data_IF_674038075074
#
_entry.id   IF_674038075074
#
_cell.length_a   1.000
_cell.length_b   1.000
_cell.length_c   1.000
_cell.angle_alpha   90.00
_cell.angle_beta   90.00
_cell.angle_gamma   90.00
#
_symmetry.space_group_name_H-M   'P 1'
#
loop_
_entity.id
_entity.type
_entity.pdbx_description
1 polymer ?
#
# COMPACT_ATOMS: atom_id res chain seq x y z
N UNK A 1 32.55 23.77 -21.21
CA UNK A 1 31.77 23.57 -20.24
C UNK A 1 30.37 23.16 -20.81
N UNK A 2 30.40 21.95 -20.81
CA UNK A 2 29.01 20.65 -21.40
C UNK A 2 28.01 21.29 -20.60
N UNK A 3 26.76 21.61 -21.01
CA UNK A 3 25.53 21.34 -19.98
C UNK A 3 24.96 19.98 -20.52
N UNK A 4 24.71 18.86 -19.40
CA UNK A 4 23.55 17.74 -20.08
C UNK A 4 22.20 18.05 -19.50
N UNK A 5 21.56 18.46 -20.29
CA UNK A 5 19.81 18.42 -20.21
C UNK A 5 19.43 17.31 -19.11
N UNK A 6 19.41 17.12 -18.27
CA UNK A 6 18.80 15.89 -17.89
C UNK A 6 16.96 15.95 -17.65
N UNK A 7 16.71 15.03 -18.73
CA UNK A 7 14.67 15.30 -18.58
C UNK A 7 14.45 14.49 -17.23
N UNK A 8 13.57 14.90 -16.24
CA UNK A 8 13.43 13.51 -15.17
C UNK A 8 11.64 13.85 -15.77
N UNK A 9 11.29 12.84 -15.85
CA UNK A 9 10.02 11.96 -16.31
C UNK A 9 9.67 12.20 -14.55
N UNK A 10 8.58 12.85 -14.34
CA UNK A 10 7.75 12.35 -13.15
C UNK A 10 6.45 11.61 -13.58
N UNK A 11 6.41 11.13 -12.71
CA UNK A 11 5.23 9.72 -12.85
C UNK A 11 4.10 10.45 -13.05
N UNK A 12 2.83 9.85 -13.96
CA UNK A 12 1.73 10.48 -13.41
C UNK A 12 1.01 10.83 -12.27
N UNK A 13 -0.01 11.42 -11.63
CA UNK A 13 -0.33 11.42 -10.60
C UNK A 13 -1.16 9.68 -10.11
N UNK A 14 -1.78 9.42 -11.36
CA UNK A 14 -2.76 8.38 -11.25
C UNK A 14 -1.95 7.07 -10.77
N UNK A 15 -0.59 7.30 -11.23
CA UNK A 15 0.90 6.03 -11.47
C UNK A 15 0.96 6.03 -9.46
N UNK A 16 1.46 7.40 -9.09
CA UNK A 16 1.58 7.95 -7.73
C UNK A 16 0.35 6.89 -6.84
N UNK A 17 -0.85 7.44 -7.23
CA UNK A 17 -2.03 6.92 -6.53
C UNK A 17 -1.96 5.30 -6.26
N UNK A 18 -1.79 4.64 -7.53
CA UNK A 18 -2.16 3.64 -7.28
C UNK A 18 -0.38 2.67 -6.79
N UNK A 19 0.61 3.00 -6.83
CA UNK A 19 1.81 2.31 -5.85
C UNK A 19 1.58 2.95 -4.82
N UNK A 20 1.14 4.03 -4.24
CA UNK A 20 0.89 4.57 -2.42
C UNK A 20 -0.35 3.30 -2.10
N UNK A 21 -1.40 3.00 -2.95
CA UNK A 21 -2.62 2.38 -2.60
C UNK A 21 -1.61 1.27 -2.42
N UNK A 22 -0.93 0.62 -3.20
CA UNK A 22 -0.33 -0.77 -3.31
C UNK A 22 0.68 -0.91 -1.95
N UNK A 23 1.31 0.29 -1.75
CA UNK A 23 2.22 0.02 -0.57
C UNK A 23 1.45 0.36 0.57
N UNK A 24 0.80 1.08 0.86
CA UNK A 24 -0.64 0.70 2.25
C UNK A 24 -0.76 -0.79 2.58
N UNK A 25 -1.76 -1.36 1.17
CA UNK A 25 -2.14 -2.69 1.18
C UNK A 25 -1.01 -3.63 1.91
N UNK A 26 0.14 -3.40 1.10
CA UNK A 26 1.58 -4.48 1.72
C UNK A 26 1.75 -4.29 3.20
N UNK A 27 1.56 -2.85 3.65
CA UNK A 27 1.84 -2.77 5.16
C UNK A 27 0.82 -2.57 5.79
N UNK A 28 -0.46 -3.11 5.55
CA UNK A 28 -1.78 -3.73 6.38
C UNK A 28 -1.05 -4.26 7.84
N UNK A 29 -1.63 -3.81 9.14
CA UNK A 29 -1.14 -4.43 10.39
C UNK A 29 -2.60 -4.37 11.23
N UNK A 30 -2.64 -5.74 11.55
CA UNK A 30 -3.74 -5.57 12.62
C UNK A 30 -3.81 -4.82 13.91
N UNK A 31 -4.93 -3.60 13.93
CA UNK A 31 -4.55 -3.15 14.98
C UNK A 31 -4.68 -3.95 16.22
N UNK A 32 -5.39 -4.80 16.29
CA UNK A 32 -5.18 -5.44 17.82
C UNK A 32 -3.91 -6.30 18.46
N UNK A 33 -3.38 -6.62 17.08
CA UNK A 33 -2.32 -7.85 17.57
C UNK A 33 -1.07 -7.25 16.98
N UNK A 34 -1.45 -6.23 16.16
CA UNK A 34 0.27 -6.06 15.76
C UNK A 34 0.73 -6.55 14.52
N UNK A 35 0.24 -8.05 13.96
CA UNK A 35 0.44 -8.09 12.91
C UNK A 35 0.66 -8.26 11.44
N UNK A 36 1.46 -8.58 10.79
CA UNK A 36 0.86 -7.95 9.19
C UNK A 36 -0.12 -8.83 8.50
N UNK A 37 -1.16 -8.40 8.12
CA UNK A 37 -2.34 -8.76 7.66
C UNK A 37 -2.20 -9.33 5.96
N UNK A 38 -2.84 -11.02 5.48
CA UNK A 38 -2.71 -10.99 4.44
C UNK A 38 -2.77 -9.78 3.31
N UNK A 39 -2.44 -9.98 2.35
CA UNK A 39 -2.53 -8.95 1.11
C UNK A 39 -3.54 -9.32 0.05
N UNK A 40 -5.05 -9.25 1.19
CA UNK A 40 -5.76 -9.56 0.10
C UNK A 40 -6.72 -8.21 -0.19
N UNK A 41 -7.11 -8.16 -1.53
CA UNK A 41 -8.11 -7.18 -2.26
C UNK A 41 -9.52 -7.47 -1.68
N UNK A 42 -9.69 -7.96 -1.03
CA UNK A 42 -10.76 -7.74 -0.15
C UNK A 42 -11.42 -6.66 0.92
N UNK A 43 -12.58 -6.17 0.52
CA UNK A 43 -12.93 -5.33 1.32
C UNK A 43 -13.03 -6.10 3.24
N UNK A 44 -12.55 -7.17 3.56
CA UNK A 44 -12.50 -7.83 4.76
C UNK A 44 -11.39 -8.44 4.58
N UNK A 45 -10.57 -8.63 5.67
CA UNK A 45 -9.52 -9.06 5.72
C UNK A 45 -10.04 -10.39 6.89
N UNK A 46 -9.44 -11.10 7.47
CA UNK A 46 -9.22 -11.70 8.51
C UNK A 46 -7.76 -12.09 8.83
N UNK A 47 -7.42 -11.34 10.51
CA UNK A 47 -6.26 -11.59 11.10
C UNK A 47 -6.03 -12.59 11.62
N UNK A 48 -5.00 -13.92 10.27
CA UNK A 48 -4.32 -15.02 10.93
C UNK A 48 -4.23 -15.14 12.44
N UNK A 49 -3.74 -14.50 13.18
CA UNK A 49 -3.41 -14.83 14.60
C UNK A 49 -4.57 -14.45 15.41
N UNK A 50 -4.77 -13.27 15.43
CA UNK A 50 -5.87 -13.13 16.35
C UNK A 50 -7.24 -12.67 16.12
N UNK A 51 -7.63 -13.54 14.46
CA UNK A 51 -9.08 -14.40 14.55
C UNK A 51 -9.80 -12.82 14.43
N UNK A 52 -9.75 -11.41 13.96
CA UNK A 52 -10.54 -10.65 14.03
C UNK A 52 -10.72 -10.44 13.02
N UNK A 53 -11.64 -10.25 12.37
CA UNK A 53 -12.20 -9.60 10.78
C UNK A 53 -12.12 -8.10 10.87
N UNK A 54 -11.21 -7.31 10.33
CA UNK A 54 -10.58 -6.22 9.67
C UNK A 54 -11.57 -5.68 8.46
N UNK A 55 -12.51 -4.17 8.33
CA UNK A 55 -12.95 -3.94 7.12
C UNK A 55 -11.79 -2.81 6.80
N UNK A 56 -11.21 -2.77 5.52
CA UNK A 56 -10.11 -2.06 5.02
C UNK A 56 -10.97 -1.52 4.01
N UNK A 57 -10.93 0.27 4.59
CA UNK A 57 -11.51 0.88 3.48
C UNK A 57 -10.45 1.65 2.63
N UNK A 58 -10.10 1.44 1.83
CA UNK A 58 -9.38 2.19 0.85
C UNK A 58 -9.81 2.94 -0.70
#
# INVERSE_FOLDING_TARGET
MVRVKVKIKTPSKSQIKRDVNRAIRKNLICPSCGHKLPTTYASRTKCSRCGQEISINI
#
